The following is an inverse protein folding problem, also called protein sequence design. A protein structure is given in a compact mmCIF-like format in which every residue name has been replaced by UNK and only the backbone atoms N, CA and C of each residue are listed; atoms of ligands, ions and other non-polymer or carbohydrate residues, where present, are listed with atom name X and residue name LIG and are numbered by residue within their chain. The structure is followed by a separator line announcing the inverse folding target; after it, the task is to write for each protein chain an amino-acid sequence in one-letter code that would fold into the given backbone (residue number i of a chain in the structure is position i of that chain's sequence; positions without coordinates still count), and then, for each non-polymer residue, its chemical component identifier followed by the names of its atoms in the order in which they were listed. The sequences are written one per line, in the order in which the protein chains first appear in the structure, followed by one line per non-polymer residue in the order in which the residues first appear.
data_IF_658024447525
#
_entry.id   IF_658024447525
#
_cell.length_a   1.000
_cell.length_b   1.000
_cell.length_c   1.000
_cell.angle_alpha   90.00
_cell.angle_beta   90.00
_cell.angle_gamma   90.00
#
_symmetry.space_group_name_H-M   'P 1'
#
loop_
_entity.id
_entity.type
_entity.pdbx_description
1 polymer ?
#
# COMPACT_ATOMS: atom_id res chain seq x y z
N UNK A 1 9.76 1.01 18.69
CA UNK A 1 9.18 1.53 17.28
C UNK A 1 8.21 1.65 17.02
N UNK A 2 7.48 2.98 16.76
CA UNK A 2 6.24 3.58 16.68
C UNK A 2 6.20 2.88 15.23
N UNK A 3 4.66 2.70 14.85
CA UNK A 3 4.63 2.48 13.18
C UNK A 3 4.69 3.54 12.31
N UNK A 4 4.12 4.23 12.70
CA UNK A 4 5.11 5.78 11.25
C UNK A 4 6.49 5.28 11.21
N UNK A 5 7.28 5.27 12.64
CA UNK A 5 8.88 4.84 12.28
C UNK A 5 9.07 3.24 11.08
N UNK A 6 7.75 2.14 11.53
CA UNK A 6 8.07 1.12 10.76
C UNK A 6 7.49 1.21 9.09
N UNK A 7 6.45 2.52 9.11
CA UNK A 7 6.31 3.06 7.68
C UNK A 7 7.20 3.60 7.39
N UNK A 8 7.84 4.61 7.70
CA UNK A 8 8.66 5.40 6.69
C UNK A 8 9.89 4.28 6.46
N UNK A 9 10.34 3.62 7.53
CA UNK A 9 11.77 2.51 7.18
C UNK A 9 11.30 1.46 5.83
N UNK A 10 9.98 1.44 5.97
CA UNK A 10 9.22 0.73 5.03
C UNK A 10 9.44 1.23 3.25
N UNK A 11 9.17 2.62 3.66
CA UNK A 11 9.56 3.57 2.18
C UNK A 11 10.75 3.92 1.69
N UNK A 12 11.46 4.06 2.71
CA UNK A 12 12.93 4.38 2.44
C UNK A 12 13.63 3.09 1.72
N UNK A 13 13.45 2.04 2.05
CA UNK A 13 13.73 0.82 1.65
C UNK A 13 13.60 0.22 0.34
N UNK A 14 12.10 0.55 0.15
CA UNK A 14 11.19 0.42 -1.34
C UNK A 14 12.03 1.21 -2.11
N UNK A 15 12.13 3.03 -1.51
CA UNK A 15 12.85 3.91 -2.66
C UNK A 15 14.10 2.82 -3.01
N UNK A 16 14.71 2.80 -1.84
CA UNK A 16 15.94 2.15 -2.24
C UNK A 16 16.57 0.73 -3.39
N UNK A 17 15.12 0.03 -3.33
CA UNK A 17 15.35 -1.16 -4.23
C UNK A 17 14.62 -0.21 -5.83
N UNK A 18 13.71 0.72 -5.15
CA UNK A 18 13.18 1.37 -6.97
C UNK A 18 14.18 1.78 -7.53
N UNK A 19 15.53 2.56 -7.09
CA UNK A 19 16.35 3.29 -7.68
C UNK A 19 17.11 2.44 -7.80
N UNK A 20 17.43 0.85 -7.65
CA UNK A 20 17.96 -0.53 -8.53
C UNK A 20 17.33 -0.86 -9.61
N UNK A 21 15.68 -0.58 -9.66
CA UNK A 21 15.63 -1.04 -11.20
C UNK A 21 15.56 -0.08 -12.06
N UNK A 22 15.87 -1.08 -13.15
CA UNK A 22 16.50 -0.14 -14.19
C UNK A 22 15.34 -0.55 -15.48
N UNK A 23 14.45 -1.50 -15.51
CA UNK A 23 13.54 -1.37 -16.15
C UNK A 23 12.23 -1.56 -15.59
N UNK A 24 10.88 -1.15 -16.45
CA UNK A 24 9.42 -1.39 -16.38
C UNK A 24 9.13 -3.05 -16.10
N UNK A 25 9.21 -3.21 -14.86
CA UNK A 25 8.81 -4.66 -14.32
C UNK A 25 7.67 -4.69 -13.72
N UNK A 26 7.15 -6.16 -13.48
CA UNK A 26 5.92 -5.77 -12.18
C UNK A 26 6.12 -5.78 -10.87
N UNK A 27 7.62 -5.77 -10.50
CA UNK A 27 8.17 -5.67 -9.30
C UNK A 27 8.31 -3.80 -9.13
N UNK A 28 8.62 -3.32 -10.18
CA UNK A 28 8.91 -1.94 -10.21
C UNK A 28 7.71 -1.21 -9.70
N UNK A 29 6.96 -1.54 -10.80
CA UNK A 29 5.14 -1.02 -10.29
C UNK A 29 4.70 -1.86 -9.18
N UNK A 30 4.95 -2.87 -8.33
CA UNK A 30 4.73 -3.65 -7.00
C UNK A 30 5.79 -2.11 -5.71
N UNK A 31 6.27 -1.74 -5.90
CA UNK A 31 7.66 -0.62 -5.28
C UNK A 31 6.77 0.91 -5.18
N UNK A 32 6.49 1.01 -6.56
CA UNK A 32 5.72 2.08 -6.74
C UNK A 32 4.43 1.92 -6.14
N UNK A 33 3.35 1.10 -5.77
CA UNK A 33 1.96 1.34 -5.44
C UNK A 33 2.38 0.72 -3.57
N UNK A 34 3.41 0.52 -3.20
CA UNK A 34 3.54 0.30 -1.67
C UNK A 34 4.42 1.42 -1.14
N UNK A 35 4.91 2.52 -2.21
CA UNK A 35 5.11 3.80 -1.56
C UNK A 35 4.42 4.85 -1.55
N UNK A 36 3.17 4.38 -2.61
CA UNK A 36 2.22 5.61 -2.88
C UNK A 36 1.15 4.98 -1.44
N UNK A 37 0.74 4.30 -0.88
CA UNK A 37 -0.15 3.27 -0.09
C UNK A 37 0.19 3.86 1.19
N UNK A 38 1.71 3.25 1.21
CA UNK A 38 2.59 3.65 2.55
C UNK A 38 2.27 5.75 3.31
N UNK A 39 2.30 6.23 2.22
CA UNK A 39 2.59 7.50 1.73
C UNK A 39 1.01 8.25 2.27
N UNK A 40 -0.21 7.83 1.22
CA UNK A 40 -1.69 7.41 2.17
C UNK A 40 -1.74 7.63 3.27
N UNK A 41 -1.53 6.30 3.94
CA UNK A 41 -1.54 5.89 5.89
C UNK A 41 -1.03 7.22 6.43
N UNK A 42 0.37 7.47 6.17
CA UNK A 42 1.45 8.54 7.07
C UNK A 42 0.34 9.55 7.46
N UNK A 43 -0.14 10.37 5.30
CA UNK A 43 -0.58 12.00 5.86
C UNK A 43 -1.82 11.38 6.41
N UNK A 44 -2.68 10.41 6.54
CA UNK A 44 -3.64 10.62 6.72
C UNK A 44 -3.59 10.07 8.43
N UNK A 45 -2.76 9.44 8.78
CA UNK A 45 -2.22 9.16 10.38
C UNK A 45 -1.73 10.74 11.02
N UNK A 46 -2.03 11.58 10.71
CA UNK A 46 -1.33 13.59 10.86
C UNK A 46 -2.16 13.88 10.72
N UNK A 47 -3.17 13.79 10.57
CA UNK A 47 -4.92 14.54 10.54
C UNK A 47 -5.32 14.03 11.82
N UNK A 48 -6.48 15.65 12.40
CA UNK A 48 -6.90 14.35 13.77
C UNK A 48 -8.15 14.49 13.92
N UNK A 49 -8.73 13.51 14.46
CA UNK A 49 -9.81 13.13 14.68
C UNK A 49 -10.05 12.01 13.82
N UNK A 50 -9.19 11.26 13.06
CA UNK A 50 -9.38 9.99 11.88
C UNK A 50 -8.86 9.06 12.92
N UNK A 51 -9.44 7.76 12.10
CA UNK A 51 -9.61 6.31 13.10
C UNK A 51 -9.06 5.32 11.86
N UNK A 52 -7.60 5.39 11.75
CA UNK A 52 -7.00 5.07 10.37
C UNK A 52 -7.24 3.70 10.39
N UNK A 53 -7.90 2.77 11.19
CA UNK A 53 -7.74 1.70 10.56
C UNK A 53 -9.41 1.20 10.12
N UNK A 54 -10.39 2.39 10.51
CA UNK A 54 -11.56 2.26 9.66
C UNK A 54 -10.97 2.84 8.56
N UNK A 55 -10.65 3.55 8.14
CA UNK A 55 -10.41 4.20 6.78
C UNK A 55 -9.49 3.48 6.00
N UNK A 56 -8.78 2.59 6.79
CA UNK A 56 -7.84 1.66 5.80
C UNK A 56 -8.62 0.44 5.47
N UNK A 57 -9.67 0.00 6.15
CA UNK A 57 -11.33 -0.77 5.79
C UNK A 57 -11.96 -0.41 4.63
N UNK A 58 -11.92 1.22 4.92
CA UNK A 58 -12.91 1.47 4.10
C UNK A 58 -12.35 1.62 2.45
N UNK A 59 -11.07 1.98 2.57
CA UNK A 59 -9.99 1.92 1.37
C UNK A 59 -9.98 0.68 0.76
N UNK A 60 -9.36 -0.53 1.43
CA UNK A 60 -9.75 -2.09 1.44
C UNK A 60 -11.18 -2.26 0.37
N UNK A 61 -12.55 -2.14 1.23
CA UNK A 61 -13.69 -2.23 0.80
C UNK A 61 -14.13 -1.80 -0.53
N UNK A 62 -13.51 -0.08 -0.87
CA UNK A 62 -13.08 0.62 -2.09
C UNK A 62 -12.73 -0.71 -3.49
N UNK A 63 -11.69 -0.50 -3.15
CA UNK A 63 -10.47 -1.41 -3.82
C UNK A 63 -11.36 -2.43 -4.20
N UNK A 64 -11.77 -3.54 -3.25
CA UNK A 64 -12.44 -4.96 -3.59
C UNK A 64 -13.28 -4.59 -4.46
N UNK A 65 -14.79 -3.35 -4.37
CA UNK A 65 -15.80 -2.91 -5.07
C UNK A 65 -15.17 -3.04 -6.65
N UNK A 66 -13.80 -2.06 -7.07
CA UNK A 66 -13.10 -2.48 -8.04
C UNK A 66 -12.67 -3.26 -8.81
N UNK A 67 -12.08 -3.98 -7.87
CA UNK A 67 -11.67 -5.73 -8.16
C UNK A 67 -12.89 -6.28 -9.21
N UNK A 68 -13.89 -6.11 -8.18
CA UNK A 68 -15.30 -6.91 -8.65
C UNK A 68 -15.37 -6.60 -10.13
N UNK A 69 -15.41 -5.21 -10.52
CA UNK A 69 -15.73 -4.28 -11.78
C UNK A 69 -15.22 -5.19 -12.66
N UNK A 70 -13.72 -5.38 -12.74
CA UNK A 70 -12.61 -5.86 -13.52
C UNK A 70 -12.51 -6.87 -14.44
N UNK A 71 -12.44 -6.88 -15.36
CA UNK A 71 -12.82 -8.36 -16.42
C UNK A 71 -11.21 -8.80 -16.66
N UNK A 72 -10.36 -7.99 -16.38
CA UNK A 72 -8.90 -8.31 -16.61
C UNK A 72 -8.26 -8.72 -15.81
N UNK A 73 -7.25 -10.35 -15.39
CA UNK A 73 -6.22 -9.92 -14.54
C UNK A 73 -5.32 -9.29 -14.58
N UNK A 74 -4.94 -8.33 -15.83
CA UNK A 74 -3.86 -7.58 -15.74
C UNK A 74 -4.26 -6.29 -15.15
N UNK A 75 -5.67 -5.92 -15.06
CA UNK A 75 -6.19 -4.75 -14.56
C UNK A 75 -6.33 -4.72 -13.34
N UNK A 76 -6.46 -6.01 -12.79
CA UNK A 76 -6.71 -5.94 -11.40
C UNK A 76 -5.68 -6.30 -10.72
N UNK A 77 -4.22 -6.19 -11.16
CA UNK A 77 -2.76 -7.00 -10.57
C UNK A 77 -2.70 -5.28 -9.43
N UNK A 78 -2.76 -3.99 -9.93
CA UNK A 78 -2.17 -3.14 -9.28
C UNK A 78 -3.29 -2.93 -7.86
N UNK A 79 -4.65 -3.57 -8.04
CA UNK A 79 -5.47 -3.45 -6.94
C UNK A 79 -5.23 -4.55 -5.77
N UNK A 80 -4.54 -5.88 -6.21
CA UNK A 80 -4.17 -6.68 -5.64
C UNK A 80 -2.93 -6.26 -4.88
N UNK A 81 -2.29 -5.55 -5.11
CA UNK A 81 -0.85 -5.14 -4.71
C UNK A 81 -1.42 -4.02 -3.59
N UNK A 82 -2.42 -2.82 -4.10
CA UNK A 82 -2.89 -2.47 -2.64
C UNK A 82 -3.66 -3.05 -1.84
N UNK A 83 -3.90 -4.20 -1.85
CA UNK A 83 -4.76 -4.89 -0.65
C UNK A 83 -3.75 -5.38 -0.09
N UNK A 84 -3.11 -5.83 -0.25
CA UNK A 84 -1.48 -6.63 0.16
C UNK A 84 -1.30 -5.77 1.09
N UNK A 85 -0.64 -4.63 0.90
CA UNK A 85 0.25 -3.33 1.30
C UNK A 85 -0.62 -2.76 2.54
N UNK A 86 -1.80 -2.60 2.29
CA UNK A 86 -2.82 -2.15 3.64
C UNK A 86 -3.25 -2.98 4.01
N UNK A 87 -3.29 -4.68 4.34
CA UNK A 87 -3.64 -5.72 5.03
C UNK A 87 -2.43 -5.97 6.11
N UNK A 88 -0.95 -5.90 5.19
CA UNK A 88 0.05 -5.48 5.91
C UNK A 88 0.17 -4.52 6.63
N UNK A 89 -0.15 -3.22 6.35
CA UNK A 89 0.01 -2.00 7.55
C UNK A 89 -1.15 -2.59 8.30
N UNK A 90 -2.08 -2.98 8.52
CA UNK A 90 -3.45 -3.46 9.60
C UNK A 90 -2.56 -4.56 10.74
N UNK A 91 -2.45 -5.55 10.11
CA UNK A 91 -1.41 -7.23 10.51
C UNK A 91 -0.40 -7.26 10.35
N UNK A 92 0.50 -6.45 10.84
CA UNK A 92 1.90 -6.36 9.99
C UNK A 92 2.78 -7.75 10.99
N UNK A 93 2.00 -8.40 12.35
CA UNK A 93 2.97 -9.52 12.41
C UNK A 93 2.35 -10.28 11.90
N UNK A 94 1.69 -10.71 11.05
CA UNK A 94 0.98 -11.57 10.06
C UNK A 94 2.22 -12.12 8.98
N UNK A 95 3.13 -11.26 8.38
CA UNK A 95 4.06 -11.50 7.27
C UNK A 95 5.55 -11.19 7.73
#
# INVERSE_FOLDING_TARGET
MTIEQVLQTEIDESKTWLDREKEETTYKRDLQKRIEMINWVLENMRKPNIYICALIESKMNEIIERVNQTYSIIEADPFHSELRILDWILYPGLY
#
